data_IF_940510171164
#
_entry.id   IF_940510171164
#
_cell.length_a   1.000
_cell.length_b   1.000
_cell.length_c   1.000
_cell.angle_alpha   90.00
_cell.angle_beta   90.00
_cell.angle_gamma   90.00
#
_symmetry.space_group_name_H-M   'P 1'
#
loop_
_entity.id
_entity.type
_entity.pdbx_description
1 polymer ?
#
# COMPACT_ATOMS: atom_id res chain seq x y z
N UNK A 1 -0.63 18.78 -23.37
CA UNK A 1 -0.85 17.62 -24.57
C UNK A 1 -1.65 16.09 -24.29
N UNK A 2 -1.93 15.37 -25.39
CA UNK A 2 -2.32 13.83 -24.87
C UNK A 2 -0.87 12.80 -25.42
N UNK A 3 -0.47 12.47 -23.94
CA UNK A 3 0.80 11.46 -24.13
C UNK A 3 0.50 10.03 -23.50
N UNK A 4 1.33 9.23 -24.41
CA UNK A 4 1.18 7.70 -24.13
C UNK A 4 2.65 7.63 -23.48
N UNK A 5 2.46 6.97 -21.82
CA UNK A 5 3.85 7.26 -21.32
C UNK A 5 3.39 5.54 -20.64
N UNK A 6 5.04 4.65 -20.64
CA UNK A 6 4.89 3.73 -19.81
C UNK A 6 5.32 3.40 -18.61
N UNK A 7 4.93 2.74 -17.76
CA UNK A 7 4.83 2.35 -16.05
C UNK A 7 6.33 1.33 -16.50
N UNK A 8 7.18 1.53 -16.52
CA UNK A 8 8.20 0.60 -16.92
C UNK A 8 8.28 -0.65 -15.76
N UNK A 9 7.91 -0.87 -14.55
CA UNK A 9 7.74 -1.63 -13.60
C UNK A 9 6.90 -3.05 -13.98
N UNK A 10 5.91 -2.49 -14.95
CA UNK A 10 4.94 -3.56 -15.08
C UNK A 10 4.42 -3.65 -16.52
N UNK A 11 5.06 -2.72 -17.46
CA UNK A 11 5.34 -3.11 -19.10
C UNK A 11 3.54 -2.69 -19.42
N UNK A 12 3.57 -1.72 -18.37
CA UNK A 12 2.11 -1.30 -18.48
C UNK A 12 1.95 0.29 -19.62
N UNK A 13 0.52 0.77 -19.89
CA UNK A 13 1.01 2.23 -20.79
C UNK A 13 -0.60 2.96 -19.86
N UNK A 14 -0.07 4.19 -19.72
CA UNK A 14 -1.24 5.15 -18.83
C UNK A 14 -1.13 6.41 -20.70
N UNK A 15 -2.57 6.59 -20.84
CA UNK A 15 -2.55 7.93 -21.78
C UNK A 15 -3.18 8.96 -20.70
N UNK A 16 -2.24 9.95 -20.86
CA UNK A 16 -2.05 11.17 -20.31
C UNK A 16 -2.79 12.20 -20.63
N UNK A 17 -3.56 12.30 -20.49
CA UNK A 17 -5.14 13.14 -21.35
C UNK A 17 -5.39 14.30 -19.96
N UNK A 18 -4.49 15.30 -19.67
CA UNK A 18 -5.00 16.28 -19.02
C UNK A 18 -6.24 17.58 -19.76
N UNK A 19 -6.62 17.33 -21.10
CA UNK A 19 -7.69 18.16 -21.73
C UNK A 19 -9.30 17.50 -21.10
N UNK A 20 -9.10 16.06 -20.49
CA UNK A 20 -10.30 15.43 -20.28
C UNK A 20 -10.36 15.51 -18.82
N UNK A 21 -10.24 16.67 -17.83
CA UNK A 21 -10.56 17.07 -17.30
C UNK A 21 -11.63 18.27 -16.92
N UNK A 22 -11.34 18.49 -17.30
CA UNK A 22 -13.41 19.41 -17.84
C UNK A 22 -14.35 18.83 -18.48
N UNK A 23 -14.39 17.52 -18.43
CA UNK A 23 -15.57 16.64 -18.57
C UNK A 23 -17.04 16.85 -17.68
N UNK A 24 -17.89 17.17 -17.85
CA UNK A 24 -19.02 17.62 -16.68
C UNK A 24 -19.10 16.19 -16.09
N UNK A 25 -19.15 16.50 -14.64
CA UNK A 25 -19.23 14.99 -13.65
C UNK A 25 -20.39 15.83 -13.38
N UNK A 26 -21.62 14.50 -12.94
CA UNK A 26 -22.92 14.61 -12.56
C UNK A 26 -22.64 13.85 -11.10
N UNK A 27 -21.88 13.57 -10.95
CA UNK A 27 -21.74 12.93 -9.26
C UNK A 27 -20.82 13.77 -8.41
N UNK A 28 -21.58 13.95 -7.32
CA UNK A 28 -20.55 15.02 -6.24
C UNK A 28 -19.67 14.02 -5.68
N UNK A 29 -18.55 14.86 -5.03
CA UNK A 29 -17.42 13.97 -3.97
C UNK A 29 -17.82 14.09 -2.77
N UNK A 30 -17.93 13.09 -2.05
CA UNK A 30 -18.85 12.54 -0.73
C UNK A 30 -17.58 13.14 0.21
N UNK A 31 -18.09 14.10 0.91
CA UNK A 31 -17.58 14.58 2.60
C UNK A 31 -18.13 14.00 3.12
N UNK A 32 -17.04 13.14 3.74
CA UNK A 32 -17.03 11.81 4.67
C UNK A 32 -15.93 12.22 6.00
N UNK A 33 -16.28 13.48 6.41
CA UNK A 33 -15.24 14.10 7.84
C UNK A 33 -16.11 13.12 8.74
N UNK A 34 -15.76 12.35 9.51
CA UNK A 34 -15.83 11.17 10.78
C UNK A 34 -15.34 12.48 11.97
N UNK A 35 -16.57 12.80 12.63
CA UNK A 35 -15.80 13.60 13.90
C UNK A 35 -15.71 12.97 14.98
N UNK A 36 -16.42 11.74 15.49
CA UNK A 36 -16.99 11.22 16.90
C UNK A 36 -15.54 10.33 17.33
N UNK A 37 -14.65 10.25 18.22
CA UNK A 37 -13.73 9.55 18.51
C UNK A 37 -14.00 8.09 18.89
N UNK A 38 -15.36 8.00 19.22
CA UNK A 38 -15.66 6.20 19.43
C UNK A 38 -17.19 6.67 18.79
N UNK A 39 -17.53 5.24 18.61
CA UNK A 39 -18.66 4.97 17.72
C UNK A 39 -19.28 3.70 18.49
N UNK A 40 -19.95 3.83 19.19
CA UNK A 40 -20.80 2.45 20.01
C UNK A 40 -20.97 1.03 19.24
N UNK A 41 -20.98 1.15 17.96
CA UNK A 41 -21.57 -0.25 17.20
C UNK A 41 -20.32 -0.16 16.28
N UNK A 42 -19.27 0.55 16.81
CA UNK A 42 -17.74 0.00 15.83
C UNK A 42 -17.31 -1.22 16.48
N UNK A 43 -17.42 -2.21 16.09
CA UNK A 43 -15.81 -3.63 16.73
C UNK A 43 -14.92 -2.72 16.78
N UNK A 44 -14.24 -1.77 16.57
CA UNK A 44 -13.05 -1.66 16.48
C UNK A 44 -12.60 -0.69 17.41
N UNK A 45 -13.66 -0.28 17.94
CA UNK A 45 -13.11 1.08 19.11
C UNK A 45 -13.26 0.33 20.46
N UNK A 46 -12.70 0.87 21.31
CA UNK A 46 -12.12 0.26 22.71
C UNK A 46 -13.45 0.17 23.64
N UNK A 47 -13.75 -0.88 23.84
CA UNK A 47 -14.56 -1.63 24.70
C UNK A 47 -15.48 -2.63 24.03
N UNK A 48 -15.06 -2.80 22.92
CA UNK A 48 -15.93 -3.49 22.33
C UNK A 48 -15.10 -4.93 21.41
N UNK A 49 -14.08 -5.14 22.34
CA UNK A 49 -13.09 -6.14 21.67
C UNK A 49 -13.62 -7.74 21.50
N UNK A 50 -15.06 -7.85 22.11
CA UNK A 50 -15.36 -9.26 22.26
C UNK A 50 -16.34 -9.13 20.83
N UNK A 51 -16.30 -7.87 20.16
CA UNK A 51 -17.08 -8.13 18.85
C UNK A 51 -16.31 -9.01 17.47
N UNK A 52 -14.79 -8.65 17.69
CA UNK A 52 -13.73 -9.09 16.70
C UNK A 52 -13.00 -10.79 17.27
N UNK A 53 -12.89 -11.48 16.04
CA UNK A 53 -11.80 -12.47 16.64
C UNK A 53 -10.92 -12.10 17.77
N UNK A 54 -10.64 -13.00 18.48
CA UNK A 54 -9.38 -12.97 19.54
C UNK A 54 -8.53 -12.25 19.20
N UNK A 55 -7.49 -11.49 20.07
CA UNK A 55 -6.31 -10.71 19.29
C UNK A 55 -4.66 -11.65 18.85
N UNK A 56 -4.24 -11.68 17.49
CA UNK A 56 -3.31 -11.88 17.45
C UNK A 56 -2.02 -11.29 18.12
N UNK A 57 -1.90 -9.77 18.02
CA UNK A 57 -1.01 -8.86 18.55
C UNK A 57 -1.64 -7.69 18.86
N UNK A 58 -0.79 -7.09 19.87
CA UNK A 58 -1.55 -5.45 20.00
C UNK A 58 0.02 -4.74 20.66
N UNK A 59 -0.02 -3.39 20.74
CA UNK A 59 0.88 -2.74 21.01
C UNK A 59 0.15 -1.93 22.09
N UNK A 60 0.15 -1.91 23.72
CA UNK A 60 -0.02 -1.29 24.80
C UNK A 60 1.01 -0.90 25.64
N UNK A 61 0.64 0.57 26.28
CA UNK A 61 1.07 1.27 27.03
C UNK A 61 1.24 0.93 28.41
N UNK A 62 1.64 1.01 29.30
CA UNK A 62 1.91 0.30 30.84
C UNK A 62 2.21 -0.99 31.29
N UNK A 63 2.11 -0.67 32.82
CA UNK A 63 2.78 -1.93 33.22
C UNK A 63 1.57 -3.26 33.50
N UNK A 64 0.22 -2.63 33.09
CA UNK A 64 -0.48 -3.73 33.47
C UNK A 64 -1.92 -3.40 32.66
N UNK A 65 -1.62 -3.32 31.35
CA UNK A 65 -2.43 -3.21 30.30
C UNK A 65 -3.62 -3.52 30.29
N UNK A 66 -5.10 -2.98 30.22
CA UNK A 66 -6.08 -3.13 29.99
C UNK A 66 -6.43 -3.85 28.73
N UNK A 67 -7.62 -4.73 27.78
CA UNK A 67 -7.23 -4.79 26.87
C UNK A 67 -7.72 -3.96 25.66
N UNK A 68 -8.59 -2.93 26.18
CA UNK A 68 -9.12 -1.92 25.46
C UNK A 68 -8.30 -0.89 25.55
N UNK A 69 -6.65 -0.76 25.99
CA UNK A 69 -5.58 0.10 26.31
C UNK A 69 -4.78 0.23 24.96
N UNK A 70 -5.29 -0.41 24.38
CA UNK A 70 -4.49 -0.67 22.77
C UNK A 70 -4.35 0.19 21.65
N UNK A 71 -2.49 0.46 21.57
CA UNK A 71 -2.65 1.62 20.36
C UNK A 71 -2.59 1.29 19.01
N UNK A 72 -2.22 0.30 18.73
CA UNK A 72 -2.66 -0.43 17.27
C UNK A 72 -3.01 -2.04 17.69
N UNK A 73 -3.85 -2.80 16.82
CA UNK A 73 -4.59 -4.30 17.58
C UNK A 73 -4.60 -4.96 15.90
N UNK A 74 -4.13 -5.96 16.42
CA UNK A 74 -4.21 -7.18 15.04
C UNK A 74 -5.09 -7.79 15.69
N UNK A 75 -5.94 -8.62 14.38
CA UNK A 75 -6.93 -10.16 14.98
C UNK A 75 -6.96 -10.49 13.56
N UNK A 76 -7.54 -11.53 13.45
CA UNK A 76 -7.88 -12.44 12.39
C UNK A 76 -9.34 -11.67 11.58
N UNK A 77 -9.47 -11.39 10.55
CA UNK A 77 -10.36 -10.77 9.73
C UNK A 77 -11.89 -11.83 9.83
N UNK A 78 -12.89 -11.26 10.77
CA UNK A 78 -14.33 -12.19 10.73
C UNK A 78 -14.60 -13.08 9.52
N UNK A 79 -14.19 -12.79 8.25
CA UNK A 79 -14.58 -12.54 7.24
C UNK A 79 -13.73 -13.29 6.00
N UNK A 80 -12.52 -13.80 6.12
CA UNK A 80 -11.17 -13.98 5.74
C UNK A 80 -11.64 -14.64 4.15
N UNK A 81 -10.42 -14.24 3.44
CA UNK A 81 -10.48 -14.59 2.47
C UNK A 81 -10.28 -16.00 1.76
N UNK A 82 -9.15 -16.25 2.90
CA UNK A 82 -8.24 -17.79 3.29
C UNK A 82 -8.53 -18.33 4.21
N UNK A 83 -8.55 -20.05 4.62
CA UNK A 83 -8.63 -20.25 5.74
C UNK A 83 -7.19 -20.65 5.85
N UNK A 84 -7.24 -20.89 7.25
CA UNK A 84 -5.90 -20.99 8.30
C UNK A 84 -5.74 -22.79 8.85
N UNK A 85 -7.32 -23.16 8.19
CA UNK A 85 -7.37 -25.02 8.57
C UNK A 85 -7.73 -24.96 7.21
N UNK A 86 -7.68 -24.40 6.02
CA UNK A 86 -7.85 -25.33 4.65
C UNK A 86 -5.95 -25.66 4.46
N UNK A 87 -6.24 -26.31 3.13
CA UNK A 87 -5.22 -26.84 2.77
C UNK A 87 -4.27 -26.69 1.37
N UNK A 88 -2.81 -26.77 1.32
CA UNK A 88 -2.16 -25.97 -0.22
C UNK A 88 -2.14 -27.32 -1.30
N UNK A 89 -3.06 -28.12 -1.08
CA UNK A 89 -2.61 -29.44 -2.09
C UNK A 89 -3.27 -28.62 -3.55
N UNK A 90 -2.87 -29.28 -4.68
CA UNK A 90 -3.12 -28.85 -5.98
C UNK A 90 -3.57 -29.86 -6.75
N UNK A 91 -4.29 -29.43 -7.47
CA UNK A 91 -5.17 -30.29 -8.44
C UNK A 91 -5.13 -30.00 -9.64
N UNK A 92 -4.12 -30.59 -10.19
CA UNK A 92 -3.93 -30.64 -11.88
C UNK A 92 -4.38 -31.20 -12.69
N UNK A 93 -4.81 -30.61 -13.79
CA UNK A 93 -5.76 -31.28 -14.88
C UNK A 93 -5.07 -30.21 -16.78
N UNK A 94 -5.54 -30.58 -17.39
CA UNK A 94 -4.59 -30.09 -18.95
C UNK A 94 -5.61 -28.97 -18.77
N UNK A 95 -6.91 -28.60 -18.66
CA UNK A 95 -7.44 -27.04 -18.57
C UNK A 95 -7.77 -26.71 -17.26
N UNK A 96 -8.06 -27.31 -16.33
CA UNK A 96 -8.34 -26.94 -14.95
C UNK A 96 -7.38 -27.45 -13.85
N UNK A 97 -6.98 -26.24 -13.14
CA UNK A 97 -6.36 -26.32 -11.91
C UNK A 97 -6.76 -25.79 -10.58
N UNK A 98 -6.49 -26.14 -9.34
CA UNK A 98 -6.98 -25.67 -8.51
C UNK A 98 -6.14 -25.77 -7.31
N UNK A 99 -6.00 -25.01 -6.54
CA UNK A 99 -5.30 -25.15 -4.90
C UNK A 99 -6.09 -25.30 -3.99
N UNK A 100 -5.55 -25.64 -2.45
CA UNK A 100 -6.58 -25.50 -1.31
C UNK A 100 -6.24 -24.31 -1.01
N UNK A 101 -7.23 -23.17 -0.39
CA UNK A 101 -7.43 -22.21 0.12
C UNK A 101 -6.24 -21.47 1.47
N UNK A 102 -5.53 -22.21 1.72
CA UNK A 102 -4.90 -21.67 2.93
C UNK A 102 -3.74 -20.50 3.23
N UNK A 103 -4.21 -19.89 3.86
CA UNK A 103 -3.27 -19.04 4.01
C UNK A 103 -4.25 -18.34 5.37
N UNK A 104 -3.82 -16.72 5.55
CA UNK A 104 -4.20 -15.71 6.46
C UNK A 104 -4.66 -14.58 6.15
N UNK A 105 -5.71 -14.37 6.79
CA UNK A 105 -6.20 -12.52 6.24
C UNK A 105 -6.49 -12.14 7.67
N UNK A 106 -5.73 -10.99 7.83
CA UNK A 106 -5.95 -10.58 9.12
C UNK A 106 -6.41 -8.92 9.16
N UNK A 107 -7.13 -8.19 10.12
CA UNK A 107 -7.33 -6.79 10.28
C UNK A 107 -6.35 -6.28 11.18
N UNK A 108 -5.85 -5.10 10.98
CA UNK A 108 -4.88 -4.05 11.57
C UNK A 108 -5.56 -2.64 12.57
N UNK A 109 -6.40 -2.87 13.30
CA UNK A 109 -6.96 -1.50 13.65
C UNK A 109 -5.36 -0.95 14.12
N UNK A 110 -5.93 0.46 13.55
CA UNK A 110 -4.11 0.99 13.57
C UNK A 110 -4.59 2.28 14.71
N UNK A 111 -5.41 3.06 15.84
CA UNK A 111 -5.81 3.85 16.11
C UNK A 111 -7.16 2.84 17.20
N UNK A 112 -6.95 3.35 17.96
CA UNK A 112 -8.36 3.30 19.18
C UNK A 112 -9.69 4.87 18.69
N UNK A 113 -8.99 5.66 17.77
CA UNK A 113 -9.73 6.42 17.90
C UNK A 113 -10.55 6.25 16.72
N UNK A 114 -11.84 6.35 16.22
CA UNK A 114 -12.96 6.47 15.34
C UNK A 114 -12.53 7.40 14.15
N UNK A 115 -12.73 8.43 14.62
CA UNK A 115 -12.36 9.29 13.65
C UNK A 115 -10.91 10.04 13.38
N UNK A 116 -10.03 8.70 14.22
CA UNK A 116 -8.46 9.42 13.41
C UNK A 116 -8.53 8.51 11.75
N UNK A 117 -7.08 8.59 11.42
CA UNK A 117 -6.78 8.37 10.02
C UNK A 117 -5.21 8.76 10.23
N UNK A 118 -4.57 7.93 9.24
CA UNK A 118 -3.36 7.81 8.87
C UNK A 118 -2.48 9.15 8.54
N UNK A 119 -3.75 10.45 8.08
CA UNK A 119 -3.65 11.40 7.46
C UNK A 119 -3.64 12.11 8.56
N UNK A 120 -4.09 11.96 9.73
CA UNK A 120 -4.36 12.89 11.15
C UNK A 120 -3.25 12.20 12.55
N UNK A 121 -2.90 11.16 12.01
CA UNK A 121 -2.27 10.59 13.50
C UNK A 121 -1.07 11.15 13.20
N UNK A 122 -0.10 11.21 14.69
CA UNK A 122 1.41 11.85 14.28
C UNK A 122 2.48 10.67 13.94
N UNK A 123 3.25 11.09 13.64
CA UNK A 123 4.47 10.19 13.21
C UNK A 123 5.07 9.37 14.29
N UNK A 124 4.84 9.24 15.41
CA UNK A 124 5.03 8.20 16.53
C UNK A 124 3.98 7.05 17.04
N UNK A 125 2.36 7.70 16.22
CA UNK A 125 1.89 6.54 15.78
C UNK A 125 1.55 5.99 14.53
N UNK A 126 2.05 6.34 13.77
CA UNK A 126 2.11 5.88 12.15
C UNK A 126 3.76 5.01 12.73
N UNK A 127 4.87 5.23 13.04
CA UNK A 127 5.76 4.66 13.32
C UNK A 127 5.20 2.92 14.17
N UNK A 128 4.12 3.03 15.36
CA UNK A 128 3.60 1.89 15.59
C UNK A 128 2.81 0.86 14.51
N UNK A 129 1.91 1.60 14.02
CA UNK A 129 1.68 1.01 12.49
C UNK A 129 2.32 0.16 11.80
N UNK A 130 3.43 0.69 11.53
CA UNK A 130 4.45 0.40 10.36
C UNK A 130 5.73 -0.74 10.93
N UNK A 131 5.36 -0.88 12.58
CA UNK A 131 6.52 -1.52 13.25
C UNK A 131 5.23 -3.17 13.32
N UNK A 132 4.30 -2.89 13.62
CA UNK A 132 3.32 -3.26 13.51
C UNK A 132 3.03 -4.60 12.34
N UNK A 133 3.03 -3.96 10.91
CA UNK A 133 3.03 -4.25 9.85
C UNK A 133 4.49 -5.30 10.05
N UNK A 134 5.53 -5.22 10.14
CA UNK A 134 6.72 -5.69 10.09
C UNK A 134 6.44 -6.86 11.12
N UNK A 135 5.96 -6.87 12.40
CA UNK A 135 5.98 -7.74 13.18
C UNK A 135 5.02 -9.14 12.72
N UNK A 136 3.54 -8.76 12.65
CA UNK A 136 2.82 -8.99 11.37
C UNK A 136 3.67 -10.17 10.19
N UNK A 137 4.10 -9.33 9.66
CA UNK A 137 5.09 -10.29 8.22
C UNK A 137 5.84 -11.02 8.66
N UNK A 138 6.88 -11.05 10.00
CA UNK A 138 8.05 -11.40 9.92
C UNK A 138 7.53 -13.08 10.40
N UNK A 139 6.25 -12.66 11.65
CA UNK A 139 5.68 -13.70 12.12
C UNK A 139 5.04 -14.46 11.30
N UNK A 140 4.04 -14.49 10.04
CA UNK A 140 3.67 -15.11 9.01
C UNK A 140 4.32 -16.01 7.68
N UNK A 141 5.31 -14.75 7.70
CA UNK A 141 6.64 -15.80 7.05
C UNK A 141 7.46 -16.68 7.76
N UNK A 142 7.27 -16.91 8.90
CA UNK A 142 7.39 -18.16 9.53
C UNK A 142 7.04 -19.57 9.05
N UNK A 143 5.86 -19.49 8.35
CA UNK A 143 5.20 -20.64 7.68
C UNK A 143 5.78 -20.97 6.53
N UNK A 144 6.38 -22.27 6.45
CA UNK A 144 6.96 -22.59 5.29
C UNK A 144 6.06 -22.70 4.31
N UNK A 145 4.70 -22.65 4.11
CA UNK A 145 3.69 -22.99 3.36
C UNK A 145 3.52 -21.01 2.56
N UNK A 146 3.72 -20.21 3.68
CA UNK A 146 3.07 -18.77 2.93
C UNK A 146 4.69 -18.55 2.02
N UNK A 147 4.20 -18.12 0.94
CA UNK A 147 4.99 -17.26 0.33
C UNK A 147 5.26 -15.95 -0.01
N UNK A 148 3.87 -15.01 0.32
CA UNK A 148 4.04 -13.49 0.39
C UNK A 148 3.14 -13.51 1.58
N UNK A 149 3.53 -11.94 1.62
CA UNK A 149 2.32 -11.59 2.57
C UNK A 149 2.22 -9.88 2.00
N UNK A 150 1.13 -10.03 1.81
CA UNK A 150 0.52 -8.41 1.40
C UNK A 150 0.15 -7.50 2.17
N UNK A 151 0.65 -6.89 2.41
CA UNK A 151 0.21 -5.30 3.69
C UNK A 151 -0.48 -4.32 2.51
N UNK A 152 -2.05 -3.96 3.36
CA UNK A 152 -2.75 -2.95 2.41
C UNK A 152 -3.62 -2.28 2.81
N UNK A 153 -4.36 -0.96 2.77
CA UNK A 153 -4.96 -0.17 3.34
C UNK A 153 -6.07 -0.20 2.09
N UNK A 154 -7.24 0.10 2.55
CA UNK A 154 -8.31 0.58 2.02
C UNK A 154 -8.78 1.95 3.01
N UNK A 155 -9.15 3.36 2.28
CA UNK A 155 -9.46 4.71 2.99
C UNK A 155 -10.60 4.93 2.55
N UNK A 156 -11.92 4.78 2.61
CA UNK A 156 -13.30 5.68 2.45
C UNK A 156 -14.17 3.95 1.12
N UNK A 157 -15.29 4.46 1.10
CA UNK A 157 -15.91 3.87 0.17
C UNK A 157 -15.82 3.46 -0.69
N UNK A 158 -15.22 4.18 -1.83
CA UNK A 158 -14.84 4.20 -3.17
C UNK A 158 -13.61 3.48 -3.19
N UNK A 159 -12.50 3.15 -2.33
CA UNK A 159 -11.42 2.63 -2.16
C UNK A 159 -11.60 0.81 -1.11
N UNK A 160 -13.06 0.54 -1.36
CA UNK A 160 -13.56 -0.88 -0.78
C UNK A 160 -13.52 -0.87 0.72
N UNK A 161 -13.39 0.32 1.02
CA UNK A 161 -13.44 0.38 2.67
C UNK A 161 -15.12 -0.22 3.43
N UNK A 162 -15.29 -1.42 4.23
CA UNK A 162 -16.14 -1.54 4.44
C UNK A 162 -16.48 -1.03 5.91
N UNK A 163 -15.08 -0.47 7.04
CA UNK A 163 -16.08 -0.20 7.81
C UNK A 163 -14.97 1.69 8.06
N UNK A 164 -15.35 2.59 8.65
CA UNK A 164 -15.39 3.82 8.80
C UNK A 164 -13.60 3.65 9.58
N UNK A 165 -13.76 3.03 10.71
CA UNK A 165 -12.32 2.82 11.60
C UNK A 165 -11.41 2.87 11.14
N UNK A 166 -10.44 3.61 11.32
CA UNK A 166 -9.17 3.42 10.53
C UNK A 166 -8.44 1.97 10.66
N UNK A 167 -8.04 1.47 9.76
CA UNK A 167 -7.40 -0.25 9.71
C UNK A 167 -6.90 -0.23 7.92
N UNK A 168 -5.69 -1.29 8.38
CA UNK A 168 -5.23 -2.07 7.03
C UNK A 168 -5.46 -3.29 7.13
N UNK A 169 -4.76 -3.79 6.28
CA UNK A 169 -5.09 -5.64 6.23
C UNK A 169 -4.07 -6.30 6.02
N UNK A 170 -3.86 -7.71 6.25
CA UNK A 170 -2.85 -8.39 5.98
C UNK A 170 -3.47 -9.56 5.35
N UNK A 171 -2.64 -9.91 4.17
CA UNK A 171 -3.16 -11.18 3.61
C UNK A 171 -1.80 -12.25 3.20
N UNK A 172 -1.60 -13.46 4.07
CA UNK A 172 -0.34 -14.13 3.84
C UNK A 172 -0.85 -15.14 2.87
N UNK A 173 -0.35 -15.30 1.79
CA UNK A 173 -0.64 -16.56 0.51
C UNK A 173 0.26 -17.57 0.37
N UNK A 174 -0.22 -18.70 -0.15
CA UNK A 174 0.47 -19.78 -0.74
C UNK A 174 1.07 -18.99 -2.20
N UNK A 175 1.13 -18.60 -2.85
CA UNK A 175 1.38 -17.74 -4.13
C UNK A 175 1.52 -16.54 -3.92
N UNK A 176 2.92 -16.16 -4.86
CA UNK A 176 3.49 -14.64 -5.28
C UNK A 176 1.86 -14.21 -6.00
N UNK A 177 1.89 -13.02 -5.74
CA UNK A 177 0.41 -12.50 -6.69
C UNK A 177 1.54 -12.20 -7.86
N UNK A 178 -0.29 -12.38 -8.81
CA UNK A 178 0.30 -11.85 -10.84
C UNK A 178 0.85 -11.00 -11.02
N UNK A 179 0.83 -9.58 -10.32
CA UNK A 179 1.37 -8.50 -10.35
C UNK A 179 2.56 -8.31 -9.89
N UNK A 180 3.09 -9.15 -8.82
CA UNK A 180 4.44 -9.27 -8.24
C UNK A 180 5.28 -9.53 -9.62
N UNK A 181 4.73 -11.09 -9.95
CA UNK A 181 5.63 -11.50 -10.84
C UNK A 181 6.02 -10.55 -11.85
N UNK A 182 5.10 -9.81 -12.21
CA UNK A 182 5.11 -9.40 -13.83
C UNK A 182 6.56 -8.34 -13.22
N UNK A 183 6.40 -7.31 -11.95
CA UNK A 183 7.38 -6.74 -11.37
C UNK A 183 9.14 -7.41 -11.69
N UNK A 184 8.95 -8.67 -11.03
CA UNK A 184 10.04 -9.22 -10.76
C UNK A 184 10.38 -9.36 -12.25
N UNK A 185 10.13 -10.00 -13.03
CA UNK A 185 10.15 -9.88 -14.45
C UNK A 185 10.99 -9.27 -15.47
N UNK A 186 10.17 -7.67 -14.58
CA UNK A 186 10.68 -6.41 -15.58
C UNK A 186 11.81 -6.01 -14.99
N UNK A 187 11.99 -6.14 -13.55
CA UNK A 187 13.18 -5.70 -12.85
C UNK A 187 14.25 -7.00 -13.49
N UNK A 188 14.19 -7.89 -13.72
CA UNK A 188 15.14 -9.06 -13.82
C UNK A 188 15.13 -8.80 -15.46
N UNK A 189 14.38 -8.61 -16.26
CA UNK A 189 14.78 -8.04 -17.83
C UNK A 189 15.29 -7.23 -18.06
N UNK A 190 15.61 -5.35 -17.14
CA UNK A 190 15.65 -4.59 -16.96
C UNK A 190 17.77 -4.99 -16.54
N UNK A 191 17.43 -5.78 -15.20
CA UNK A 191 19.09 -6.28 -15.09
C UNK A 191 19.85 -7.27 -15.94
N UNK A 192 19.15 -8.18 -16.50
CA UNK A 192 20.09 -8.87 -17.05
C UNK A 192 20.75 -7.89 -18.49
N UNK A 193 20.23 -6.70 -18.68
CA UNK A 193 20.50 -6.12 -19.59
C UNK A 193 21.34 -4.80 -19.23
N UNK A 194 21.50 -4.31 -18.14
CA UNK A 194 22.12 -2.99 -17.68
C UNK A 194 22.66 -3.48 -15.94
N UNK A 195 23.08 -4.85 -15.67
CA UNK A 195 23.79 -4.82 -14.33
C UNK A 195 23.16 -4.21 -13.15
N UNK A 196 22.26 -3.61 -13.55
CA UNK A 196 21.43 -2.71 -12.47
C UNK A 196 20.48 -2.76 -11.85
N UNK A 197 19.65 -2.45 -10.40
CA UNK A 197 18.55 -2.55 -10.35
C UNK A 197 17.66 -1.61 -11.17
N UNK A 198 16.05 -2.34 -11.58
CA UNK A 198 15.68 -1.14 -12.15
C UNK A 198 14.96 0.45 -11.27
N UNK A 199 14.78 0.08 -10.22
CA UNK A 199 14.19 0.44 -9.14
C UNK A 199 15.13 2.02 -8.84
N UNK A 200 16.12 1.38 -8.24
CA UNK A 200 17.72 2.77 -8.43
C UNK A 200 17.68 3.53 -9.45
N UNK A 201 17.59 3.12 -10.64
CA UNK A 201 17.69 3.98 -11.96
C UNK A 201 16.58 4.46 -12.37
N UNK A 202 15.37 4.39 -11.62
CA UNK A 202 13.77 5.21 -11.85
C UNK A 202 14.21 5.79 -10.73
N UNK A 203 14.41 5.75 -9.89
CA UNK A 203 14.95 6.78 -8.58
C UNK A 203 15.49 7.69 -8.92
N UNK A 204 16.98 7.42 -9.64
CA UNK A 204 17.74 8.53 -9.62
C UNK A 204 17.78 9.65 -10.84
N UNK A 205 16.82 8.57 -12.03
CA UNK A 205 16.42 9.49 -13.36
C UNK A 205 15.38 10.72 -12.67
N UNK A 206 14.43 10.29 -11.86
CA UNK A 206 13.26 10.98 -11.15
C UNK A 206 13.69 11.70 -10.43
N UNK A 207 15.00 12.05 -9.84
CA UNK A 207 15.50 13.18 -8.42
C UNK A 207 16.85 13.56 -9.34
N UNK A 208 16.93 13.62 -10.74
CA UNK A 208 18.02 14.17 -11.51
C UNK A 208 17.00 15.14 -12.24
N UNK A 209 15.79 14.60 -12.70
CA UNK A 209 15.22 15.68 -13.32
C UNK A 209 14.35 16.30 -12.50
N UNK A 210 14.00 16.05 -11.13
CA UNK A 210 13.19 16.93 -9.79
C UNK A 210 11.71 17.34 -10.09
N UNK A 211 10.84 17.31 -11.19
CA UNK A 211 9.82 17.47 -11.63
C UNK A 211 8.55 16.59 -11.13
N UNK A 212 9.10 15.38 -10.73
CA UNK A 212 7.63 14.80 -10.04
C UNK A 212 8.35 14.27 -8.54
N UNK A 213 9.14 14.38 -7.98
CA UNK A 213 9.89 14.07 -6.37
C UNK A 213 8.68 15.15 -6.32
N UNK A 214 7.35 14.71 -5.02
CA UNK A 214 6.93 15.37 -4.07
C UNK A 214 7.91 15.65 -2.67
N UNK A 215 8.59 15.07 -2.63
CA UNK A 215 9.34 15.49 -1.02
C UNK A 215 9.99 14.04 -1.19
N UNK A 216 11.68 14.26 -0.45
CA UNK A 216 12.39 13.29 -0.68
C UNK A 216 13.41 14.01 1.17
N UNK A 217 13.49 12.58 2.02
CA UNK A 217 14.22 12.69 3.56
C UNK A 217 15.81 12.09 3.04
N UNK A 218 16.22 11.86 3.62
CA UNK A 218 17.62 10.81 3.79
C UNK A 218 17.48 9.39 3.52
N UNK A 219 16.11 8.63 3.96
CA UNK A 219 15.81 7.55 4.02
C UNK A 219 15.09 7.21 2.99
N UNK A 220 14.37 8.20 2.17
CA UNK A 220 13.08 7.66 1.76
C UNK A 220 12.95 8.83 0.27
N UNK A 221 12.15 8.58 -0.63
CA UNK A 221 11.91 9.14 -1.54
C UNK A 221 10.45 8.78 -1.97
N UNK A 222 9.74 9.83 -2.28
CA UNK A 222 8.22 9.84 -2.59
C UNK A 222 8.44 10.81 -3.98
N UNK A 223 7.59 10.64 -5.04
CA UNK A 223 7.39 10.83 -6.49
C UNK A 223 6.34 10.36 -7.02
N UNK A 224 5.48 11.07 -7.98
CA UNK A 224 4.39 10.95 -8.93
C UNK A 224 5.14 10.21 -10.37
N UNK A 225 4.82 9.16 -10.52
CA UNK A 225 5.54 7.69 -11.17
C UNK A 225 5.26 8.56 -12.82
N UNK A 226 6.45 8.40 -14.13
CA UNK A 226 6.33 9.16 -14.73
C UNK A 226 5.28 8.42 -15.73
N UNK A 227 5.14 7.15 -15.65
CA UNK A 227 3.94 6.65 -15.95
C UNK A 227 2.26 6.12 -15.46
N UNK A 228 2.55 7.41 -14.44
CA UNK A 228 1.15 6.93 -13.76
C UNK A 228 -0.32 6.50 -13.92
N UNK A 229 -0.93 5.62 -13.32
CA UNK A 229 -2.06 5.19 -13.45
C UNK A 229 -3.34 6.09 -13.23
N UNK A 230 -3.31 6.22 -12.51
CA UNK A 230 -3.80 6.76 -11.82
C UNK A 230 -3.72 9.03 -11.48
N UNK A 231 -4.43 9.55 -11.17
CA UNK A 231 -4.83 10.92 -10.59
C UNK A 231 -3.46 10.59 -9.56
N UNK A 232 -2.37 12.49 -9.20
CA UNK A 232 -1.70 12.16 -8.17
C UNK A 232 -1.56 10.37 -7.19
N UNK A 233 -1.88 9.36 -8.02
CA UNK A 233 -0.43 8.02 -7.63
C UNK A 233 0.72 9.22 -7.67
N UNK A 234 1.55 8.06 -6.21
CA UNK A 234 2.52 8.29 -6.02
C UNK A 234 3.18 7.12 -4.75
N UNK A 235 4.56 7.07 -5.16
CA UNK A 235 5.23 5.77 -4.37
C UNK A 235 6.35 6.69 -3.75
N UNK A 236 6.42 6.01 -2.87
CA UNK A 236 7.52 5.87 -1.68
C UNK A 236 8.92 4.40 -1.76
N UNK A 237 9.84 5.30 -2.08
CA UNK A 237 11.10 4.25 -2.12
C UNK A 237 11.96 4.43 -1.26
N UNK A 238 12.37 3.30 -0.55
CA UNK A 238 13.75 4.00 0.15
C UNK A 238 15.24 4.27 -0.49
N UNK A 239 15.88 4.71 -0.35
CA UNK A 239 17.36 5.49 -1.10
C UNK A 239 18.23 4.77 -0.80
N UNK A 240 18.07 3.59 0.55
CA UNK A 240 19.13 2.43 0.19
C UNK A 240 18.14 1.25 -0.54
N UNK A 241 19.37 1.04 -1.50
CA UNK A 241 18.46 -0.85 -2.26
C UNK A 241 18.58 -1.90 -0.97
N UNK A 242 16.91 -2.49 -1.04
CA UNK A 242 16.43 -3.57 -0.48
C UNK A 242 15.25 -3.88 -1.15
N UNK A 243 15.51 -4.90 -1.16
CA UNK A 243 14.03 -5.95 -2.10
C UNK A 243 13.11 -6.41 -1.37
N UNK A 244 13.47 -6.42 0.11
CA UNK A 244 12.54 -6.79 1.27
C UNK A 244 11.74 -5.35 2.05
N UNK A 245 10.60 -5.68 2.41
CA UNK A 245 9.94 -4.46 3.30
C UNK A 245 10.86 -4.72 4.91
N UNK A 246 10.53 -6.58 4.57
CA UNK A 246 10.75 -6.56 6.38
C UNK A 246 12.22 -6.34 6.83
N UNK A 247 12.97 -6.19 5.88
CA UNK A 247 14.62 -5.44 6.17
C UNK A 247 14.72 -4.11 6.53
N UNK A 248 13.42 -3.59 6.46
CA UNK A 248 14.30 -2.12 7.04
C UNK A 248 14.27 -1.90 8.87
N UNK A 249 15.26 -1.17 8.91
CA UNK A 249 15.98 -0.82 10.43
C UNK A 249 14.80 0.03 11.15
N UNK A 250 15.54 0.61 12.25
CA UNK A 250 14.53 1.05 13.46
C UNK A 250 14.40 2.77 13.08
N UNK A 251 15.42 3.01 12.23
CA UNK A 251 15.49 4.57 11.77
C UNK A 251 14.30 4.49 10.81
N UNK A 252 14.98 3.88 9.70
CA UNK A 252 14.21 3.57 8.25
C UNK A 252 12.78 3.47 8.93
N UNK A 253 12.23 2.84 10.04
CA UNK A 253 11.16 2.58 10.27
C UNK A 253 10.01 4.50 10.64
N UNK A 254 11.13 5.55 11.06
CA UNK A 254 10.41 6.90 11.39
C UNK A 254 11.00 7.35 10.07
N UNK A 255 11.40 7.07 9.55
CA UNK A 255 11.56 7.85 7.98
C UNK A 255 10.29 7.93 6.94
N UNK A 256 9.94 6.15 7.00
CA UNK A 256 9.14 6.17 6.08
C UNK A 256 7.39 6.62 6.74
N UNK A 257 7.52 6.75 8.13
CA UNK A 257 6.18 7.17 8.99
C UNK A 257 6.59 8.26 8.88
N UNK A 258 7.39 9.25 8.90
CA UNK A 258 6.87 10.77 8.48
C UNK A 258 7.03 11.03 7.15
N UNK A 259 7.90 10.24 6.31
CA UNK A 259 7.32 10.50 4.37
C UNK A 259 5.82 9.78 4.17
N UNK A 260 5.18 9.32 4.78
CA UNK A 260 3.85 8.52 4.80
C UNK A 260 2.95 9.71 5.06
N UNK A 261 3.54 10.07 6.45
CA UNK A 261 2.47 10.99 7.01
C UNK A 261 2.40 12.46 6.25
N UNK A 262 3.62 12.72 5.99
CA UNK A 262 3.73 14.32 4.68
C UNK A 262 2.95 13.90 3.56
N UNK A 263 3.21 13.09 2.36
CA UNK A 263 2.56 12.39 1.54
C UNK A 263 1.26 12.30 1.10
N UNK A 264 0.88 11.47 2.44
CA UNK A 264 -1.11 11.82 2.79
C UNK A 264 -1.57 12.70 3.36
N UNK A 265 -0.55 13.66 4.36
CA UNK A 265 -0.80 15.02 4.74
C UNK A 265 -1.05 16.37 3.75
N UNK A 266 -0.61 16.00 2.18
CA UNK A 266 -0.50 17.06 0.81
C UNK A 266 -1.40 16.68 0.45
N UNK A 267 -1.62 15.70 0.26
CA UNK A 267 -3.21 14.67 -0.63
C UNK A 267 -4.39 14.85 0.02
N UNK A 268 -4.08 15.58 1.92
CA UNK A 268 -5.68 15.85 1.86
C UNK A 268 -5.94 16.81 2.37
N UNK A 269 -4.84 17.91 2.61
CA UNK A 269 -4.84 19.06 1.90
C UNK A 269 -5.32 19.53 0.19
N UNK A 270 -4.96 19.06 -0.44
CA UNK A 270 -5.28 19.13 -2.03
C UNK A 270 -6.40 18.75 -1.94
N UNK A 271 -7.11 18.00 -1.15
CA UNK A 271 -8.57 17.58 -1.86
C UNK A 271 -9.82 17.94 -0.77
N UNK A 272 -9.29 18.99 0.22
CA UNK A 272 -10.04 19.79 1.63
C UNK A 272 -10.51 18.58 2.12
N UNK A 273 -9.40 18.13 3.11
CA UNK A 273 -9.69 17.39 4.26
C UNK A 273 -10.19 16.10 4.49
N UNK A 274 -10.44 15.34 3.01
CA UNK A 274 -10.66 13.76 3.09
C UNK A 274 -10.57 13.70 1.28
N UNK A 275 -10.00 11.96 0.83
CA UNK A 275 -9.81 11.64 -0.04
C UNK A 275 -10.00 10.00 -0.08
N UNK A 276 -10.57 9.19 -0.82
CA UNK A 276 -10.31 7.75 -0.61
C UNK A 276 -8.97 7.43 -1.51
N UNK A 277 -8.63 6.49 -1.15
CA UNK A 277 -7.04 5.72 -1.56
C UNK A 277 -7.29 4.57 -0.86
N UNK A 278 -6.40 3.65 -1.75
CA UNK A 278 -5.58 2.85 -1.36
C UNK A 278 -4.10 2.97 -1.09
N UNK A 279 -3.43 2.20 -0.09
CA UNK A 279 -1.99 1.75 -0.51
C UNK A 279 -1.51 0.27 -0.65
N UNK A 280 -0.52 0.00 -1.10
CA UNK A 280 -0.25 -1.35 -0.74
C UNK A 280 1.74 -1.43 -0.96
N UNK A 281 1.89 -2.15 -0.10
CA UNK A 281 3.26 -2.51 0.12
C UNK A 281 4.09 -3.65 -0.63
N UNK A 282 4.51 -2.91 -1.90
CA UNK A 282 5.04 -4.40 -2.46
C UNK A 282 6.66 -5.01 -2.68
N UNK A 283 7.02 -5.59 -2.03
CA UNK A 283 8.21 -6.39 -1.69
C UNK A 283 8.44 -7.89 -1.67
N UNK A 284 9.76 -8.52 -1.60
CA UNK A 284 10.19 -9.80 -2.06
C UNK A 284 9.27 -11.13 -1.28
N UNK A 285 9.12 -12.07 -1.97
CA UNK A 285 8.24 -13.06 -1.19
C UNK A 285 9.31 -13.38 -0.18
N UNK A 286 8.14 -14.12 0.69
CA UNK A 286 9.11 -15.54 2.04
C UNK A 286 8.99 -16.36 1.49
N UNK A 287 9.78 -17.30 2.39
CA UNK A 287 9.97 -18.58 2.73
C UNK A 287 11.64 -19.25 1.90
N UNK A 288 11.48 -18.72 0.59
CA UNK A 288 12.48 -19.71 -0.35
C UNK A 288 13.74 -18.26 -0.28
N UNK A 289 14.63 -18.56 0.52
CA UNK A 289 15.91 -17.79 0.75
C UNK A 289 16.81 -17.57 -0.75
N UNK A 290 16.35 -18.63 -1.65
CA UNK A 290 17.20 -18.79 -3.18
C UNK A 290 16.55 -17.76 -3.83
N UNK A 291 15.69 -17.42 -3.99
CA UNK A 291 14.65 -16.82 -4.65
C UNK A 291 14.79 -15.10 -4.15
N UNK A 292 14.65 -14.95 -3.12
CA UNK A 292 14.89 -13.90 -2.03
C UNK A 292 16.34 -13.19 -2.19
N UNK A 293 17.49 -13.59 -2.19
CA UNK A 293 19.27 -13.62 -2.70
C UNK A 293 19.16 -13.69 -4.42
N UNK A 294 18.16 -13.92 -5.16
CA UNK A 294 18.19 -13.41 -6.49
C UNK A 294 17.80 -12.04 -6.95
N UNK A 295 16.51 -11.99 -6.10
CA UNK A 295 15.85 -10.69 -6.27
C UNK A 295 16.34 -9.47 -5.65
N UNK A 296 17.53 -9.52 -4.50
CA UNK A 296 18.22 -8.58 -3.93
C UNK A 296 18.96 -8.17 -4.85
N UNK A 297 19.25 -8.54 -6.17
CA UNK A 297 20.05 -8.28 -7.10
C UNK A 297 19.30 -7.08 -7.75
N UNK A 298 17.81 -7.25 -8.22
CA UNK A 298 17.33 -6.09 -9.29
C UNK A 298 15.92 -5.84 -8.58
N UNK A 299 15.61 -6.66 -7.96
CA UNK A 299 14.24 -5.62 -6.91
C UNK A 299 14.29 -4.96 -5.70
N UNK A 300 13.43 -3.94 -5.92
CA UNK A 300 13.49 -3.11 -4.66
C UNK A 300 11.43 -2.51 -3.94
N UNK A 301 11.60 -3.20 -2.88
CA UNK A 301 10.34 -2.78 -2.25
C UNK A 301 9.96 -1.57 -2.02
N UNK A 302 8.49 -1.23 -2.39
CA UNK A 302 7.87 0.04 -2.11
C UNK A 302 6.54 -0.13 -1.79
N UNK A 303 6.15 1.15 -1.63
CA UNK A 303 4.65 1.48 -1.41
C UNK A 303 3.82 2.50 -2.11
N UNK A 304 2.49 1.68 -3.10
CA UNK A 304 2.56 2.63 -3.59
C UNK A 304 0.93 3.40 -2.76
N UNK A 305 0.69 4.56 -3.23
CA UNK A 305 -0.40 5.56 -2.66
C UNK A 305 -1.01 5.72 -3.93
N UNK A 306 -2.36 4.96 -4.11
CA UNK A 306 -3.57 5.53 -5.48
C UNK A 306 -4.80 5.79 -4.78
N UNK A 307 -4.82 7.43 -5.23
CA UNK A 307 -6.08 8.24 -5.05
C UNK A 307 -7.05 7.91 -5.70
N UNK A 308 -8.16 7.81 -5.15
CA UNK A 308 -9.61 6.77 -6.21
C UNK A 308 -10.42 8.05 -6.75
N UNK A 309 -10.03 9.07 -7.26
CA UNK A 309 -9.83 10.40 -7.60
C UNK A 309 -11.29 10.01 -8.84
N UNK A 310 -11.13 8.87 -9.65
CA UNK A 310 -11.86 8.06 -11.21
C UNK A 310 -12.27 6.92 -10.83
N UNK A 311 -13.11 6.24 -11.48
CA UNK A 311 -13.46 5.10 -11.46
C UNK A 311 -12.98 4.41 -12.98
N UNK A 312 -12.36 3.15 -12.79
CA UNK A 312 -11.57 2.52 -13.97
C UNK A 312 -13.04 1.97 -14.58
N UNK A 313 -13.38 2.65 -16.28
CA UNK A 313 -14.42 1.93 -17.13
C UNK A 313 -14.12 0.68 -17.86
N UNK A 314 -15.10 0.67 -18.69
CA UNK A 314 -14.88 -0.02 -19.81
C UNK A 314 -13.33 -0.29 -20.35
N UNK A 315 -13.23 0.79 -21.16
CA UNK A 315 -11.68 0.87 -21.97
C UNK A 315 -10.46 0.59 -20.41
N UNK A 316 -9.89 0.86 -19.18
CA UNK A 316 -9.53 0.63 -18.47
C UNK A 316 -9.64 -1.00 -18.04
N UNK A 317 -10.68 -1.33 -18.02
CA UNK A 317 -11.04 -2.62 -16.79
C UNK A 317 -10.92 -3.83 -18.63
N UNK A 318 -10.95 -3.53 -19.72
CA UNK A 318 -11.29 -4.22 -20.85
C UNK A 318 -9.85 -4.63 -21.46
N UNK A 319 -9.28 -3.09 -21.81
CA UNK A 319 -7.56 -3.19 -22.32
C UNK A 319 -6.33 -3.37 -21.34
N UNK A 320 -6.65 -3.21 -20.02
CA UNK A 320 -5.03 -3.02 -19.68
C UNK A 320 -4.40 -1.65 -18.88
N UNK A 321 -5.00 -0.63 -19.90
CA UNK A 321 -4.25 0.46 -19.87
C UNK A 321 -5.38 1.73 -19.30
N UNK A 322 -4.38 2.43 -18.97
CA UNK A 322 -5.22 3.21 -17.53
C UNK A 322 -5.52 5.05 -18.77
N UNK A 323 -6.28 5.73 -18.12
CA UNK A 323 -6.02 7.42 -18.59
C UNK A 323 -6.16 7.81 -17.40
N UNK A 324 -4.96 8.67 -17.46
CA UNK A 324 -4.62 9.81 -16.28
C UNK A 324 -5.38 10.78 -16.68
N UNK A 325 -6.22 11.86 -15.92
CA UNK A 325 -6.63 13.05 -16.09
C UNK A 325 -5.74 14.26 -16.02
N UNK A 326 -4.76 13.62 -14.93
CA UNK A 326 -3.49 14.60 -14.61
C UNK A 326 -2.12 14.60 -15.03
N UNK A 327 -1.20 15.35 -15.77
CA UNK A 327 -0.21 15.01 -15.69
C UNK A 327 0.73 14.33 -14.61
N UNK A 328 1.34 13.63 -14.61
CA UNK A 328 2.18 13.44 -13.00
C UNK A 328 3.41 14.57 -12.77
N UNK A 329 4.01 15.36 -13.51
CA UNK A 329 4.31 16.56 -13.24
C UNK A 329 3.66 17.76 -12.62
N UNK A 330 2.24 18.07 -12.93
CA UNK A 330 1.14 18.80 -12.47
C UNK A 330 0.81 18.37 -10.83
N UNK A 331 0.74 16.77 -11.05
CA UNK A 331 0.62 16.15 -9.58
C UNK A 331 1.38 16.28 -8.74
N UNK A 332 2.45 16.33 -8.87
CA UNK A 332 3.72 16.12 -8.02
C UNK A 332 3.96 17.78 -7.73
N UNK A 333 4.00 18.64 -8.50
CA UNK A 333 4.05 20.13 -8.04
C UNK A 333 3.11 20.42 -7.14
N UNK A 334 1.65 20.03 -7.27
CA UNK A 334 0.17 20.84 -6.57
C UNK A 334 0.58 19.93 -5.44
N UNK A 335 1.12 18.99 -5.16
CA UNK A 335 1.24 17.81 -4.09
C UNK A 335 2.47 19.09 -3.08
N UNK A 336 3.49 18.56 -3.63
CA UNK A 336 4.72 19.88 -3.11
C UNK A 336 4.36 20.90 -2.66
N UNK A 337 3.52 21.55 -3.23
CA UNK A 337 3.06 23.08 -3.05
C UNK A 337 2.03 23.47 -1.43
N UNK A 338 1.45 22.42 -1.42
CA UNK A 338 1.12 21.64 -0.29
C UNK A 338 1.95 21.27 1.38
N UNK A 339 3.24 21.12 1.36
CA UNK A 339 3.75 20.93 2.19
C UNK A 339 4.84 21.99 2.48
N UNK A 340 4.47 23.28 1.46
CA UNK A 340 5.48 24.47 1.82
C UNK A 340 4.88 25.19 2.89
#
# INVERSE_FOLDING_TARGET
MVEIRKEVTRDEWSIIAPTRSDRPFDFSRESGEIKNERVSDCPFCPGNESETPSETYAIRDGKEPKESDWKVRVFPNKYPALDREGTTSVIEGDLFESMGGFGYHEVIAETPRHNGSLTKLEVEEIELVIRTYLERAKALARDPEIEYVSIFRNQGKQAGASLSHPHSQLIATTFVPSLLRTEYREAEKFHNRKGECLYCQLMEAERTEEQRVVLENDDFVAFVPFGARFPYETHLYPVRHRSSFQEIEADEIRSIAETLKLTLSAMRKKFIDFFPYNFSIHTAPVGDTKTQKDLEKYYHWHLEIIPRLTTPAGFERGSGNFINIVSPEKAAGELRNTLS
#
